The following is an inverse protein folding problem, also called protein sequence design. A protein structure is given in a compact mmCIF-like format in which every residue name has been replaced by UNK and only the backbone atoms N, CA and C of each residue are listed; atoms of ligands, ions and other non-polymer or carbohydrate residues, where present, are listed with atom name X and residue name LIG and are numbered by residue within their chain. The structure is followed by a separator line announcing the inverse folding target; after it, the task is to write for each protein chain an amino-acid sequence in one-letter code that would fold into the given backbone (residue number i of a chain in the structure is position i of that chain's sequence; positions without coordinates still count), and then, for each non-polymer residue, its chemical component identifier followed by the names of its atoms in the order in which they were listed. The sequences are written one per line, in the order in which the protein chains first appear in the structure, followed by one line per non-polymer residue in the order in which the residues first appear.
data_IF_075957622404
#
_entry.id   IF_075957622404
#
_cell.length_a   1.000
_cell.length_b   1.000
_cell.length_c   1.000
_cell.angle_alpha   90.00
_cell.angle_beta   90.00
_cell.angle_gamma   90.00
#
_symmetry.space_group_name_H-M   'P 1'
#
loop_
_entity.id
_entity.type
_entity.pdbx_description
1 polymer ?
#
# COMPACT_ATOMS: atom_id res chain seq x y z
N UNK A 1 -0.67 -15.33 12.62
CA UNK A 1 0.82 -15.32 12.33
C UNK A 1 1.14 -14.15 11.28
N UNK A 2 1.87 -13.60 12.05
CA UNK A 2 2.29 -12.46 11.16
C UNK A 2 3.40 -12.83 9.60
N UNK A 3 2.58 -11.78 8.76
CA UNK A 3 3.04 -12.19 7.28
C UNK A 3 4.20 -11.67 7.21
N UNK A 4 5.30 -12.36 6.79
CA UNK A 4 6.42 -12.35 6.61
C UNK A 4 7.10 -11.51 5.64
N UNK A 5 6.56 -11.67 4.61
CA UNK A 5 6.83 -10.94 3.68
C UNK A 5 5.48 -9.78 3.04
N UNK A 6 5.80 -8.52 2.82
CA UNK A 6 4.90 -7.72 1.61
C UNK A 6 5.76 -7.34 0.55
N UNK A 7 4.89 -6.95 -0.33
CA UNK A 7 5.13 -6.29 -1.70
C UNK A 7 5.63 -5.25 -1.22
N UNK A 8 6.02 -3.60 -1.71
CA UNK A 8 5.81 -2.62 -1.41
C UNK A 8 6.33 -1.86 -2.67
N UNK A 9 5.66 -1.04 -3.27
CA UNK A 9 5.80 -0.02 -4.10
C UNK A 9 5.11 0.98 -3.71
N UNK A 10 5.98 1.95 -4.90
CA UNK A 10 5.14 3.65 -4.84
C UNK A 10 4.04 3.75 -5.78
N UNK A 11 2.80 4.01 -5.29
CA UNK A 11 1.45 4.79 -6.19
C UNK A 11 1.85 5.73 -6.98
N UNK A 12 1.71 5.56 -8.57
CA UNK A 12 1.90 6.59 -9.31
C UNK A 12 1.13 7.92 -9.35
N UNK A 13 -0.75 8.07 -8.71
CA UNK A 13 -1.19 8.64 -8.68
C UNK A 13 -1.59 9.20 -7.40
N UNK A 14 -1.30 8.07 -5.96
CA UNK A 14 -1.68 8.43 -5.08
C UNK A 14 -0.46 9.48 -4.26
N UNK A 15 -1.41 10.40 -3.72
CA UNK A 15 -0.44 11.14 -2.63
C UNK A 15 -0.32 10.98 -1.23
N UNK A 16 0.97 11.08 -0.84
CA UNK A 16 1.11 10.61 0.57
C UNK A 16 0.64 11.48 1.92
N UNK A 17 -0.47 11.77 2.57
CA UNK A 17 -1.08 12.43 3.17
C UNK A 17 -0.48 13.53 3.90
N UNK A 18 0.97 12.16 4.96
CA UNK A 18 1.69 12.73 6.11
C UNK A 18 2.48 13.72 5.22
N UNK A 19 2.94 13.37 4.02
CA UNK A 19 4.24 14.50 3.41
C UNK A 19 3.50 15.50 3.08
N UNK A 20 1.61 15.65 2.47
CA UNK A 20 1.01 16.89 2.08
C UNK A 20 0.88 17.42 3.30
N UNK A 21 0.73 17.03 4.15
CA UNK A 21 0.62 17.91 5.95
C UNK A 21 1.56 18.95 6.43
N UNK A 22 3.15 18.30 5.75
CA UNK A 22 4.09 19.06 5.97
C UNK A 22 4.36 20.02 4.49
N UNK A 23 3.91 20.27 3.64
CA UNK A 23 4.15 20.66 2.58
C UNK A 23 5.03 20.15 1.37
N UNK A 24 5.22 18.92 1.20
CA UNK A 24 5.97 17.93 0.13
C UNK A 24 4.54 17.41 -0.23
N UNK A 25 4.93 16.79 -1.92
CA UNK A 25 4.28 16.77 -2.68
C UNK A 25 5.16 15.32 -3.17
N UNK A 26 4.79 14.09 -2.20
CA UNK A 26 5.70 13.09 -2.25
C UNK A 26 4.27 11.43 -2.14
N UNK A 27 4.45 11.20 -3.93
CA UNK A 27 3.72 9.80 -3.61
C UNK A 27 4.09 8.58 -2.32
N UNK A 28 2.51 8.50 -2.50
CA UNK A 28 2.14 7.31 -1.57
C UNK A 28 3.49 5.61 -1.73
N UNK A 29 3.87 5.86 -0.43
CA UNK A 29 4.37 4.51 -0.57
C UNK A 29 2.70 3.35 -0.09
N UNK A 30 3.20 2.31 -0.91
CA UNK A 30 2.19 1.30 -0.88
C UNK A 30 2.60 -0.03 0.10
N UNK A 31 1.76 -0.70 0.76
CA UNK A 31 2.30 -2.59 0.67
C UNK A 31 1.15 -3.73 0.41
N UNK A 32 1.85 -4.75 -0.29
CA UNK A 32 0.51 -5.96 -0.43
C UNK A 32 0.88 -6.75 0.56
N UNK A 33 0.15 -7.62 1.50
CA UNK A 33 0.62 -8.52 2.16
C UNK A 33 -0.22 -9.50 1.87
N UNK A 34 0.30 -10.92 1.49
CA UNK A 34 -0.78 -12.01 1.50
C UNK A 34 -1.46 -12.81 2.32
N UNK A 35 -2.89 -12.53 3.44
CA UNK A 35 -2.97 -12.70 4.73
C UNK A 35 -3.73 -14.68 4.80
N UNK A 36 -4.62 -14.94 3.10
CA UNK A 36 -4.48 -15.81 2.74
C UNK A 36 -4.48 -16.74 1.71
N UNK A 37 -4.98 -17.27 1.25
CA UNK A 37 -5.04 -18.28 0.14
C UNK A 37 -5.26 -16.98 -1.10
N UNK A 38 -6.87 -16.56 -0.91
CA UNK A 38 -7.14 -15.54 -2.07
C UNK A 38 -7.11 -13.92 -1.30
N UNK A 39 -6.51 -13.80 -0.20
CA UNK A 39 -6.98 -12.61 0.47
C UNK A 39 -5.33 -11.88 0.98
N UNK A 40 -5.88 -10.62 0.61
CA UNK A 40 -5.01 -9.66 0.21
C UNK A 40 -5.00 -8.65 1.77
N UNK A 41 -3.83 -7.86 2.32
CA UNK A 41 -3.65 -6.68 2.53
C UNK A 41 -3.44 -5.29 1.63
N UNK A 42 -3.72 -4.47 1.40
CA UNK A 42 -3.50 -3.45 0.93
C UNK A 42 -3.63 -2.14 1.79
N UNK A 43 -2.15 -1.85 2.36
CA UNK A 43 -2.05 -0.77 2.65
C UNK A 43 -1.31 0.66 2.26
N UNK A 44 -1.82 1.66 2.76
CA UNK A 44 -0.96 2.67 2.69
C UNK A 44 -0.32 3.22 3.74
N UNK A 45 0.79 3.32 3.17
CA UNK A 45 2.09 3.90 4.52
C UNK A 45 2.00 5.26 4.95
N UNK A 46 2.11 5.40 6.19
CA UNK A 46 2.80 7.09 5.99
C UNK A 46 4.41 7.07 6.39
N UNK A 47 4.97 8.29 6.98
CA UNK A 47 6.25 8.22 6.74
C UNK A 47 7.33 7.28 7.32
N UNK A 48 6.35 6.97 8.84
CA UNK A 48 6.69 5.95 9.91
C UNK A 48 6.58 4.50 8.99
N UNK A 49 6.42 4.28 8.30
CA UNK A 49 6.39 3.29 7.33
C UNK A 49 5.03 2.09 8.19
N UNK A 50 4.12 2.91 8.98
CA UNK A 50 3.16 2.16 9.46
C UNK A 50 1.82 2.59 8.94
N UNK A 51 0.77 1.59 8.41
CA UNK A 51 -0.05 1.45 7.88
C UNK A 51 -1.33 3.15 8.50
N UNK A 52 -1.52 3.68 7.55
CA UNK A 52 -2.28 4.80 7.51
C UNK A 52 -3.90 4.47 7.29
N UNK A 53 -3.99 3.65 6.00
CA UNK A 53 -4.63 3.14 5.46
C UNK A 53 -4.83 1.93 4.94
N UNK A 54 -5.75 0.78 5.88
CA UNK A 54 -5.63 -0.93 5.02
C UNK A 54 -7.19 -1.22 4.63
N UNK A 55 -7.33 -1.93 3.62
CA UNK A 55 -8.23 -2.64 2.61
C UNK A 55 -7.63 -4.26 2.56
N UNK A 56 -8.85 -4.65 2.85
CA UNK A 56 -9.15 -6.32 2.38
C UNK A 56 -9.83 -6.43 1.25
N UNK A 57 -8.22 -6.92 0.13
CA UNK A 57 -8.74 -7.42 -0.82
C UNK A 57 -8.52 -8.98 -1.67
N UNK A 58 -9.91 -9.25 -2.43
CA UNK A 58 -8.98 -10.35 -3.63
C UNK A 58 -7.78 -10.12 -3.96
N UNK A 59 -6.87 -11.60 -3.93
CA UNK A 59 -5.68 -11.67 -4.76
C UNK A 59 -6.04 -11.66 -5.73
N UNK A 60 -6.83 -11.90 -6.72
CA UNK A 60 -6.92 -11.56 -8.06
C UNK A 60 -7.04 -9.85 -8.35
N UNK A 61 -7.43 -9.09 -7.71
CA UNK A 61 -7.36 -7.54 -8.16
C UNK A 61 -5.86 -7.62 -7.94
N UNK A 62 -4.70 -8.15 -7.65
CA UNK A 62 -3.69 -7.93 -7.53
C UNK A 62 -3.21 -7.04 -8.73
N UNK A 63 -3.27 -7.64 -10.07
CA UNK A 63 -2.79 -6.68 -11.13
C UNK A 63 -3.21 -5.61 -11.31
N UNK A 64 -4.53 -5.11 -10.80
CA UNK A 64 -4.89 -3.98 -10.60
C UNK A 64 -4.42 -3.03 -9.50
N UNK A 65 -3.88 -3.17 -8.63
CA UNK A 65 -3.57 -2.77 -7.63
C UNK A 65 -1.84 -2.53 -7.90
N UNK A 66 -1.27 -3.69 -8.92
CA UNK A 66 -0.18 -3.32 -9.36
C UNK A 66 0.09 -2.83 -10.49
N UNK A 67 -0.99 -2.39 -11.38
CA UNK A 67 -0.90 -1.28 -12.51
C UNK A 67 -0.88 0.12 -12.11
N UNK A 68 -1.09 0.62 -10.89
CA UNK A 68 -0.99 1.50 -10.13
C UNK A 68 0.40 1.93 -9.57
N UNK A 69 1.28 1.37 -9.65
CA UNK A 69 2.61 1.14 -9.31
C UNK A 69 3.25 2.09 -10.10
N UNK A 70 4.08 2.97 -10.40
CA UNK A 70 5.01 4.06 -10.15
C UNK A 70 6.51 3.70 -10.80
#
# INVERSE_FOLDING_TARGET
MKPSFGLRFVHANLVCEDARAVGENKQALCEIIRVADDIVWYAVLGRNGSPVSREWCEAARFPEIFSEAA
#
